data_IF_792150426055
#
_entry.id   IF_792150426055
#
_cell.length_a   1.000
_cell.length_b   1.000
_cell.length_c   1.000
_cell.angle_alpha   90.00
_cell.angle_beta   90.00
_cell.angle_gamma   90.00
#
_symmetry.space_group_name_H-M   'P 1'
#
loop_
_entity.id
_entity.type
_entity.pdbx_description
1 polymer ?
#
# COMPACT_ATOMS: atom_id res chain seq x y z
N UNK A 1 -16.78 23.39 -10.70
CA UNK A 1 -16.29 22.14 -9.90
C UNK A 1 -16.10 21.29 -10.77
N UNK A 2 -14.83 20.77 -11.40
CA UNK A 2 -14.51 19.39 -12.01
C UNK A 2 -14.59 17.99 -11.00
N UNK A 3 -15.93 17.35 -11.89
CA UNK A 3 -15.56 15.88 -10.95
C UNK A 3 -14.86 15.30 -11.96
N UNK A 4 -13.65 14.40 -11.25
CA UNK A 4 -12.89 13.72 -11.67
C UNK A 4 -12.88 12.81 -10.63
N UNK A 5 -13.30 11.62 -10.97
CA UNK A 5 -13.12 9.93 -10.26
C UNK A 5 -11.13 9.62 -10.96
N UNK A 6 -11.07 10.04 -9.74
CA UNK A 6 -9.30 9.41 -10.43
C UNK A 6 -9.16 8.59 -8.97
N UNK A 7 -8.59 7.61 -9.30
CA UNK A 7 -8.24 6.37 -8.00
C UNK A 7 -6.98 6.86 -8.05
N UNK A 8 -6.84 7.36 -6.54
CA UNK A 8 -5.67 8.01 -6.37
C UNK A 8 -4.98 7.01 -4.61
N UNK A 9 -3.55 7.08 -4.98
CA UNK A 9 -3.40 6.03 -3.75
C UNK A 9 -2.58 7.64 -2.39
N UNK A 10 -3.12 7.43 -1.55
CA UNK A 10 -2.51 8.35 -0.34
C UNK A 10 -1.15 8.28 -0.16
N UNK A 11 0.34 9.08 -0.49
CA UNK A 11 1.50 8.81 0.13
C UNK A 11 1.82 9.24 1.58
N UNK A 12 1.28 8.40 2.37
CA UNK A 12 1.75 8.63 3.89
C UNK A 12 1.09 10.15 4.05
N UNK A 13 -0.01 9.94 4.84
CA UNK A 13 -0.82 11.12 5.69
C UNK A 13 -1.07 10.38 6.71
N UNK A 14 -0.61 11.24 7.72
CA UNK A 14 -1.24 11.19 9.38
C UNK A 14 -2.30 11.94 9.08
N UNK A 15 -3.08 11.50 9.33
CA UNK A 15 -4.64 12.24 10.28
C UNK A 15 -4.05 12.22 11.96
N UNK A 16 -4.63 13.25 12.29
CA UNK A 16 -4.36 13.33 13.58
C UNK A 16 -4.84 12.00 14.52
N UNK A 17 -5.51 11.15 13.98
CA UNK A 17 -6.03 9.86 14.65
C UNK A 17 -5.60 8.71 13.92
N UNK A 18 -4.55 8.18 12.91
CA UNK A 18 -4.62 7.22 12.35
C UNK A 18 -3.79 7.20 11.45
N UNK A 19 -2.19 6.61 11.01
CA UNK A 19 -1.68 6.83 9.60
C UNK A 19 -2.64 6.02 8.98
N UNK A 20 -3.44 6.13 7.48
CA UNK A 20 -3.82 5.40 6.63
C UNK A 20 -2.99 5.47 5.33
N UNK A 21 -2.15 4.73 5.42
CA UNK A 21 -1.04 4.39 4.40
C UNK A 21 -1.74 3.10 3.37
N UNK A 22 -1.12 4.03 2.33
CA UNK A 22 -1.60 2.88 0.75
C UNK A 22 -3.43 2.41 0.85
N UNK A 23 -4.25 3.54 0.84
CA UNK A 23 -5.40 3.28 0.53
C UNK A 23 -5.71 3.73 -1.10
N UNK A 24 -6.33 3.11 -1.69
CA UNK A 24 -6.76 3.65 -2.81
C UNK A 24 -8.28 4.09 -2.98
N UNK A 25 -8.39 5.43 -3.11
CA UNK A 25 -9.22 6.54 -2.62
C UNK A 25 -9.91 7.12 -3.93
N UNK A 26 -11.35 7.64 -4.40
CA UNK A 26 -12.02 8.20 -5.31
C UNK A 26 -11.70 9.99 -4.85
N UNK A 27 -11.31 10.88 -5.49
CA UNK A 27 -10.78 12.12 -5.59
C UNK A 27 -12.44 12.29 -6.34
N UNK A 28 -13.29 12.82 -5.08
CA UNK A 28 -14.70 13.06 -5.96
C UNK A 28 -14.74 14.93 -6.48
N UNK A 29 -14.01 15.77 -5.73
CA UNK A 29 -14.23 17.08 -5.72
C UNK A 29 -12.63 17.62 -5.92
N UNK A 30 -11.92 18.42 -6.82
CA UNK A 30 -11.07 19.49 -6.54
C UNK A 30 -11.61 20.98 -6.66
N UNK A 31 -11.46 21.35 -5.38
CA UNK A 31 -11.68 22.50 -4.97
C UNK A 31 -10.15 23.44 -4.80
N UNK A 32 -10.44 24.89 -5.62
CA UNK A 32 -9.64 25.95 -5.46
C UNK A 32 -10.50 27.28 -4.57
N UNK A 33 -10.08 27.22 -3.68
CA UNK A 33 -11.01 27.78 -2.83
C UNK A 33 -9.94 29.17 -1.75
N UNK A 34 -9.97 30.51 -1.71
CA UNK A 34 -9.71 30.88 -0.45
C UNK A 34 -9.78 31.11 0.55
N UNK A 35 -10.34 30.02 1.05
CA UNK A 35 -10.50 29.29 2.48
C UNK A 35 -11.18 27.93 2.69
N UNK A 36 -9.79 27.52 2.91
CA UNK A 36 -9.34 26.11 3.06
C UNK A 36 -10.31 25.61 4.66
N UNK A 37 -10.19 23.66 4.38
CA UNK A 37 -10.89 23.86 5.71
C UNK A 37 -9.68 23.75 7.20
N UNK A 38 -8.42 24.26 6.55
CA UNK A 38 -7.66 24.48 7.65
C UNK A 38 -6.98 25.70 7.82
N UNK A 39 -6.87 26.46 9.13
CA UNK A 39 -6.76 27.61 9.01
C UNK A 39 -5.07 27.82 8.21
N UNK A 40 -4.64 28.00 7.09
CA UNK A 40 -3.35 28.56 6.48
C UNK A 40 -3.46 29.89 5.94
N UNK A 41 -2.47 30.66 5.59
CA UNK A 41 -2.68 31.78 5.09
C UNK A 41 -2.37 31.90 3.76
N UNK A 42 -2.38 30.84 2.85
CA UNK A 42 -1.99 31.00 1.74
C UNK A 42 -3.60 30.21 0.68
N UNK A 43 -3.22 29.74 -0.47
CA UNK A 43 -4.54 29.59 -1.46
C UNK A 43 -4.61 28.19 -1.19
N UNK A 44 -5.85 27.88 -0.67
CA UNK A 44 -5.77 26.57 0.09
C UNK A 44 -6.53 25.84 -1.50
N UNK A 45 -5.72 25.36 -2.45
CA UNK A 45 -6.39 24.01 -3.28
C UNK A 45 -6.39 22.80 -2.48
N UNK A 46 -7.25 22.15 -1.97
CA UNK A 46 -8.00 21.07 -1.62
C UNK A 46 -8.59 20.03 -1.95
N UNK A 47 -8.69 18.99 -2.25
CA UNK A 47 -9.03 17.67 -2.68
C UNK A 47 -10.16 17.35 -1.85
N UNK A 48 -11.19 16.80 -1.94
CA UNK A 48 -12.54 16.05 -1.70
C UNK A 48 -12.17 14.85 -1.60
N UNK A 49 -11.79 13.60 -0.75
CA UNK A 49 -11.39 12.31 -0.76
C UNK A 49 -12.74 11.21 0.26
N UNK A 50 -13.13 10.55 -0.86
CA UNK A 50 -13.74 9.68 -0.18
C UNK A 50 -13.17 8.42 0.26
N UNK A 51 -13.22 7.99 1.81
CA UNK A 51 -12.88 7.27 2.22
C UNK A 51 -13.68 6.26 3.09
N UNK A 52 -14.01 5.25 2.12
CA UNK A 52 -15.05 4.24 2.76
C UNK A 52 -14.71 3.61 4.14
N UNK A 53 -13.66 3.20 4.66
CA UNK A 53 -14.03 3.38 5.62
C UNK A 53 -13.15 4.03 6.98
N UNK A 54 -13.16 5.18 6.50
CA UNK A 54 -13.12 6.52 7.33
C UNK A 54 -14.11 6.49 8.42
N UNK A 55 -13.27 6.52 10.22
CA UNK A 55 -14.34 6.55 11.19
C UNK A 55 -13.74 8.25 12.41
N UNK A 56 -13.24 8.54 11.29
CA UNK A 56 -12.67 10.34 11.91
C UNK A 56 -13.89 11.10 11.96
N UNK A 57 -13.51 12.34 12.88
CA UNK A 57 -14.48 13.54 12.31
C UNK A 57 -14.83 13.47 11.11
N UNK A 58 -16.26 13.83 11.15
CA UNK A 58 -17.17 13.97 9.79
C UNK A 58 -16.81 15.62 9.42
N UNK A 59 -16.69 15.76 8.51
CA UNK A 59 -16.29 16.86 7.95
C UNK A 59 -17.45 17.22 6.71
N UNK A 60 -18.51 16.60 6.61
CA UNK A 60 -19.94 16.66 5.97
C UNK A 60 -20.59 15.37 6.76
N UNK A 61 -21.88 16.39 7.18
CA UNK A 61 -22.92 15.06 7.87
C UNK A 61 -23.81 14.06 6.62
N UNK A 62 -23.53 14.68 5.25
CA UNK A 62 -24.23 13.82 4.29
C UNK A 62 -23.48 12.94 3.50
N UNK A 63 -22.07 13.70 3.80
CA UNK A 63 -20.71 12.78 3.39
C UNK A 63 -20.04 12.23 4.36
N UNK A 64 -20.33 11.30 5.33
CA UNK A 64 -19.17 10.88 6.70
C UNK A 64 -18.13 10.61 6.30
N UNK A 65 -17.65 9.99 5.39
CA UNK A 65 -16.65 9.65 4.95
C UNK A 65 -15.54 10.62 3.55
N UNK A 66 -16.03 11.58 3.65
CA UNK A 66 -15.53 12.41 2.61
C UNK A 66 -14.88 13.32 3.65
N UNK A 67 -13.13 13.60 3.24
CA UNK A 67 -12.48 14.09 4.06
C UNK A 67 -11.58 15.18 3.09
N UNK A 68 -11.76 16.30 3.51
CA UNK A 68 -11.05 17.27 2.84
C UNK A 68 -9.66 17.03 2.96
N UNK A 69 -8.43 16.74 1.80
CA UNK A 69 -7.18 16.67 1.77
C UNK A 69 -6.36 18.20 1.42
N UNK A 70 -5.44 18.44 1.82
CA UNK A 70 -4.68 19.89 1.64
C UNK A 70 -3.59 19.54 1.50
N UNK A 71 -3.08 20.85 0.77
CA UNK A 71 -1.51 20.47 0.76
C UNK A 71 -0.50 19.94 2.02
N UNK A 72 0.47 18.97 1.82
CA UNK A 72 1.52 18.91 2.70
C UNK A 72 2.45 19.00 2.48
N UNK A 73 3.24 19.92 3.57
CA UNK A 73 4.78 19.76 3.10
C UNK A 73 5.52 18.55 3.90
N UNK A 74 6.39 17.73 2.91
CA UNK A 74 7.17 16.75 3.28
C UNK A 74 8.77 17.65 3.08
N UNK A 75 9.48 17.32 4.23
CA UNK A 75 10.82 17.53 4.56
C UNK A 75 11.44 16.40 3.89
N UNK A 76 12.70 16.85 3.63
CA UNK A 76 13.54 15.80 3.60
C UNK A 76 14.61 15.19 4.56
N UNK A 77 13.63 14.11 5.25
CA UNK A 77 14.08 13.80 6.46
C UNK A 77 15.30 13.97 7.63
N UNK A 78 16.16 13.29 7.75
CA UNK A 78 17.13 13.52 8.28
C UNK A 78 17.62 14.62 8.28
N UNK A 79 17.73 14.91 6.98
CA UNK A 79 18.98 16.02 6.64
C UNK A 79 18.60 17.40 6.69
N UNK A 80 17.01 17.88 6.61
CA UNK A 80 16.06 19.08 6.49
C UNK A 80 16.51 20.04 5.70
N UNK A 81 17.47 19.28 4.71
CA UNK A 81 18.22 20.20 3.63
C UNK A 81 17.09 20.93 2.46
N UNK A 82 15.80 20.14 2.32
CA UNK A 82 14.60 20.82 1.53
C UNK A 82 13.19 20.23 1.90
N UNK A 83 12.07 20.71 1.18
CA UNK A 83 10.87 20.74 1.75
C UNK A 83 10.29 20.74 0.22
N UNK A 84 9.24 19.87 0.16
CA UNK A 84 8.39 19.72 -1.15
C UNK A 84 6.59 20.04 -0.58
N UNK A 85 6.24 20.73 -1.30
CA UNK A 85 4.73 21.25 -0.59
C UNK A 85 3.59 20.60 -1.74
N UNK A 86 2.91 19.71 -1.58
CA UNK A 86 1.72 18.66 -2.69
C UNK A 86 0.97 18.40 -2.30
N UNK A 87 -0.29 17.96 -2.89
CA UNK A 87 -0.88 16.90 -2.24
C UNK A 87 -0.55 15.60 -2.17
N UNK A 88 -0.83 15.47 -0.83
CA UNK A 88 -0.28 13.78 -0.81
C UNK A 88 -0.69 13.00 -1.03
N UNK A 89 -1.50 12.74 -2.46
CA UNK A 89 -1.90 11.88 -2.95
C UNK A 89 -1.64 11.67 -4.93
N UNK A 90 -1.33 10.61 -5.22
CA UNK A 90 -0.51 10.26 -6.57
C UNK A 90 -1.60 9.48 -6.91
N UNK A 91 -1.55 9.44 -8.08
CA UNK A 91 -2.22 8.84 -9.56
C UNK A 91 -2.16 7.17 -9.62
N UNK A 92 -3.04 6.34 -9.34
CA UNK A 92 -2.79 4.80 -9.23
C UNK A 92 -3.59 4.19 -10.02
N UNK A 93 -3.61 4.18 -11.27
CA UNK A 93 -3.86 3.47 -12.46
C UNK A 93 -2.55 2.68 -12.77
N UNK A 94 -2.00 2.56 -12.55
CA UNK A 94 -0.73 1.63 -12.61
C UNK A 94 0.71 2.13 -11.96
N UNK A 95 1.33 1.36 -11.23
CA UNK A 95 2.03 1.24 -10.12
C UNK A 95 3.17 0.29 -10.46
N UNK A 96 4.10 0.39 -10.16
CA UNK A 96 5.64 -0.32 -10.16
C UNK A 96 4.80 -1.63 -8.88
N UNK A 97 5.70 -2.99 -9.29
CA UNK A 97 5.30 -3.95 -8.58
C UNK A 97 5.72 -3.98 -7.04
N UNK A 98 6.71 -3.16 -6.58
CA UNK A 98 7.21 -2.86 -5.43
C UNK A 98 6.05 -2.23 -4.76
N UNK A 99 4.98 -0.89 -5.33
CA UNK A 99 4.47 -0.34 -4.56
C UNK A 99 2.81 -1.01 -4.67
N UNK A 100 2.67 -2.58 -5.01
CA UNK A 100 1.89 -3.05 -4.49
C UNK A 100 2.23 -4.18 -3.42
N UNK A 101 3.14 -4.40 -3.19
CA UNK A 101 3.75 -5.15 -2.10
C UNK A 101 2.77 -4.94 -1.04
N UNK A 102 2.32 -5.86 -0.21
CA UNK A 102 0.83 -5.96 0.65
C UNK A 102 -0.82 -6.28 0.23
N UNK A 103 -0.48 -5.48 -0.76
CA UNK A 103 -1.87 -5.14 -1.65
C UNK A 103 -2.53 -6.76 -1.56
N UNK A 104 -3.93 -6.85 -1.26
CA UNK A 104 -4.82 -7.86 -2.02
C UNK A 104 -5.62 -7.26 -2.88
N UNK A 105 -5.94 -7.83 -3.72
CA UNK A 105 -7.13 -8.17 -5.38
C UNK A 105 -8.10 -9.19 -5.09
N UNK A 106 -9.04 -8.59 -5.20
CA UNK A 106 -9.93 -10.08 -5.38
C UNK A 106 -11.34 -9.25 -5.14
N UNK A 107 -12.18 -10.18 -4.76
CA UNK A 107 -13.58 -9.66 -4.05
C UNK A 107 -13.88 -8.81 -3.01
N UNK A 108 -14.57 -7.83 -2.77
CA UNK A 108 -14.35 -7.10 -1.17
C UNK A 108 -13.15 -6.41 -1.06
N UNK A 109 -12.54 -6.34 -1.97
CA UNK A 109 -10.77 -5.68 -2.06
C UNK A 109 -10.84 -3.87 -2.58
N UNK A 110 -10.25 -3.41 -2.83
CA UNK A 110 -10.20 -1.97 -3.19
C UNK A 110 -9.96 -2.20 -4.91
N UNK A 111 -9.13 -3.24 -5.11
CA UNK A 111 -9.07 -3.79 -6.57
C UNK A 111 -9.76 -5.47 -6.77
N UNK A 112 -10.46 -5.02 -7.77
CA UNK A 112 -11.30 -6.56 -7.72
C UNK A 112 -10.38 -7.55 -9.26
N UNK A 113 -9.69 -6.16 -10.02
CA UNK A 113 -8.45 -7.30 -11.05
C UNK A 113 -7.50 -6.55 -11.64
N UNK A 114 -6.50 -7.12 -11.66
CA UNK A 114 -5.33 -7.06 -12.15
C UNK A 114 -4.70 -7.42 -13.40
N UNK A 115 -4.01 -6.06 -14.08
CA UNK A 115 -3.36 -6.42 -15.19
C UNK A 115 -2.01 -6.64 -15.14
N UNK A 116 -0.96 -7.51 -15.42
CA UNK A 116 0.33 -7.63 -15.24
C UNK A 116 1.27 -7.68 -16.56
N UNK A 117 2.42 -6.40 -16.19
CA UNK A 117 3.38 -5.95 -16.97
C UNK A 117 4.34 -6.39 -16.72
N UNK A 118 4.85 -7.88 -17.23
CA UNK A 118 6.02 -8.70 -16.86
C UNK A 118 7.55 -8.18 -17.70
N UNK A 119 7.41 -7.38 -18.54
CA UNK A 119 8.18 -6.68 -19.92
C UNK A 119 8.11 -7.55 -21.23
N UNK A 120 8.71 -6.70 -22.25
CA UNK A 120 8.82 -7.41 -23.62
C UNK A 120 9.01 -8.69 -23.61
N UNK A 121 9.06 -9.44 -24.25
CA UNK A 121 10.01 -10.48 -24.83
C UNK A 121 10.93 -10.30 -25.64
N UNK A 122 12.04 -10.90 -25.01
CA UNK A 122 13.26 -10.82 -25.71
C UNK A 122 14.48 -9.50 -24.86
N UNK A 123 13.56 -8.46 -24.21
CA UNK A 123 14.45 -7.89 -23.51
C UNK A 123 14.77 -8.14 -22.59
N UNK A 124 15.05 -8.61 -22.09
CA UNK A 124 15.52 -9.57 -20.72
C UNK A 124 13.94 -8.73 -19.69
N UNK A 125 13.23 -9.82 -19.09
CA UNK A 125 12.13 -9.40 -18.21
C UNK A 125 12.73 -9.78 -16.84
N UNK A 126 12.98 -8.13 -16.89
CA UNK A 126 13.48 -7.85 -15.31
C UNK A 126 12.73 -8.35 -14.23
N UNK A 127 11.40 -8.08 -14.56
CA UNK A 127 10.48 -8.67 -13.83
C UNK A 127 10.36 -10.09 -13.11
N UNK A 128 11.38 -10.86 -14.16
CA UNK A 128 11.60 -12.02 -13.67
C UNK A 128 12.29 -12.55 -12.63
N UNK A 129 13.31 -11.29 -12.75
CA UNK A 129 15.12 -11.34 -11.46
C UNK A 129 15.24 -11.49 -10.54
N UNK A 130 13.86 -11.22 -10.05
CA UNK A 130 13.97 -10.84 -8.38
C UNK A 130 12.40 -11.35 -7.74
N UNK A 131 12.26 -12.27 -7.77
CA UNK A 131 10.81 -12.70 -7.35
C UNK A 131 9.42 -12.10 -7.94
N UNK A 132 9.74 -10.49 -8.18
CA UNK A 132 8.75 -9.65 -8.66
C UNK A 132 7.73 -9.75 -9.39
N UNK A 133 7.80 -10.91 -10.29
CA UNK A 133 6.72 -11.93 -11.02
C UNK A 133 6.01 -12.45 -9.81
N UNK A 134 6.41 -13.38 -8.92
CA UNK A 134 5.67 -13.79 -8.07
C UNK A 134 5.06 -12.96 -6.93
N UNK A 135 5.90 -11.98 -6.32
CA UNK A 135 4.91 -10.86 -5.77
C UNK A 135 3.41 -10.51 -6.57
N UNK A 136 3.58 -10.01 -7.65
CA UNK A 136 2.93 -9.53 -8.67
C UNK A 136 1.53 -10.16 -8.65
N UNK A 137 1.74 -11.44 -8.73
CA UNK A 137 1.22 -12.64 -9.19
C UNK A 137 0.27 -13.24 -7.93
N UNK A 138 0.63 -12.96 -6.92
CA UNK A 138 0.17 -13.62 -5.65
C UNK A 138 -0.56 -12.29 -4.75
N UNK A 139 -0.52 -11.46 -5.32
CA UNK A 139 -1.60 -9.99 -5.12
C UNK A 139 -2.85 -10.47 -5.67
N UNK A 140 -3.75 -11.14 -6.33
CA UNK A 140 -5.00 -11.66 -6.72
C UNK A 140 -4.79 -12.99 -5.52
N UNK A 141 -6.43 -12.75 -4.98
CA UNK A 141 -6.83 -14.11 -4.63
C UNK A 141 -7.33 -15.13 -5.53
N UNK A 142 -7.43 -15.16 -7.00
CA UNK A 142 -7.93 -15.94 -7.63
C UNK A 142 -7.47 -15.52 -9.17
N UNK A 143 -6.81 -16.56 -9.94
CA UNK A 143 -6.57 -16.19 -11.27
C UNK A 143 -7.34 -15.84 -12.52
N UNK A 144 -8.43 -16.06 -12.02
CA UNK A 144 -9.44 -15.31 -13.39
C UNK A 144 -9.32 -14.28 -13.20
N UNK A 145 -8.96 -13.29 -12.20
CA UNK A 145 -9.13 -11.74 -12.10
C UNK A 145 -7.64 -11.10 -12.20
N UNK A 146 -6.80 -12.07 -12.77
CA UNK A 146 -5.24 -11.80 -13.18
C UNK A 146 -5.18 -11.66 -14.72
N UNK A 147 -4.70 -10.63 -15.09
CA UNK A 147 -4.30 -10.66 -17.12
C UNK A 147 -3.23 -10.10 -17.05
N UNK A 148 -2.76 -10.05 -17.97
CA UNK A 148 -1.26 -10.09 -18.72
C UNK A 148 -1.72 -8.90 -19.32
N UNK A 149 -0.92 -8.22 -19.53
CA UNK A 149 -1.08 -7.14 -20.69
C UNK A 149 -0.38 -7.75 -22.23
N UNK A 150 1.22 -8.22 -22.07
CA UNK A 150 1.50 -8.75 -22.83
C UNK A 150 2.04 -10.77 -22.17
N UNK A 151 1.12 -11.37 -22.96
CA UNK A 151 1.13 -13.16 -22.39
C UNK A 151 3.19 -13.26 -22.05
N UNK A 152 3.33 -14.14 -20.95
CA UNK A 152 4.31 -14.61 -21.27
C UNK A 152 4.01 -15.84 -21.95
N UNK A 153 5.39 -16.32 -22.07
CA UNK A 153 5.42 -17.61 -22.97
C UNK A 153 5.07 -18.85 -22.09
N UNK A 154 4.77 -20.38 -22.05
CA UNK A 154 4.37 -21.13 -21.02
C UNK A 154 5.98 -21.54 -20.38
N UNK A 155 7.12 -21.58 -21.07
CA UNK A 155 8.24 -21.68 -20.51
C UNK A 155 8.49 -20.91 -19.24
N UNK A 156 8.42 -20.07 -19.88
CA UNK A 156 8.67 -18.18 -18.97
C UNK A 156 7.55 -18.57 -17.68
N UNK A 157 6.69 -18.49 -17.75
CA UNK A 157 5.68 -18.69 -16.94
C UNK A 157 6.07 -19.97 -15.85
N UNK A 158 5.95 -21.34 -16.64
CA UNK A 158 6.59 -22.30 -16.03
C UNK A 158 7.86 -22.40 -15.10
N UNK A 159 8.57 -21.52 -15.33
CA UNK A 159 10.30 -20.94 -14.95
C UNK A 159 10.02 -20.13 -13.53
N UNK A 160 8.80 -19.84 -13.38
CA UNK A 160 8.38 -18.64 -11.77
C UNK A 160 8.90 -19.40 -10.95
N UNK A 161 9.21 -18.40 -9.98
CA UNK A 161 9.93 -18.97 -8.70
C UNK A 161 10.98 -20.61 -8.89
N UNK A 162 11.33 -21.23 -9.83
CA UNK A 162 12.43 -21.96 -9.94
C UNK A 162 13.75 -21.78 -10.53
N UNK A 163 14.25 -20.66 -10.56
CA UNK A 163 15.77 -20.26 -10.69
C UNK A 163 16.56 -20.36 -9.68
N UNK A 164 17.78 -19.98 -10.02
CA UNK A 164 18.50 -20.49 -9.57
C UNK A 164 18.90 -19.49 -8.12
N UNK A 165 18.71 -18.66 -8.47
CA UNK A 165 18.13 -17.44 -7.21
C UNK A 165 17.25 -17.70 -6.43
N UNK A 166 15.81 -18.14 -6.66
CA UNK A 166 14.73 -18.39 -6.44
C UNK A 166 15.31 -19.74 -5.26
N UNK A 167 15.83 -20.90 -5.43
CA UNK A 167 16.52 -21.67 -4.88
C UNK A 167 16.94 -21.34 -3.34
N UNK A 168 17.86 -20.36 -3.50
CA UNK A 168 18.56 -20.00 -2.78
C UNK A 168 17.45 -19.17 -1.50
N UNK A 169 16.55 -18.10 -2.35
CA UNK A 169 15.60 -17.70 -1.26
C UNK A 169 15.16 -18.71 -0.49
N UNK A 170 14.46 -19.61 -0.97
CA UNK A 170 13.86 -21.20 -0.37
C UNK A 170 14.32 -21.23 0.37
N UNK A 171 15.56 -21.60 0.62
CA UNK A 171 16.71 -22.18 1.16
C UNK A 171 16.83 -21.10 2.22
N UNK A 172 17.18 -20.47 2.04
CA UNK A 172 17.22 -18.85 3.34
C UNK A 172 16.11 -18.71 4.07
N UNK A 173 14.80 -19.07 3.60
CA UNK A 173 13.57 -18.36 4.25
C UNK A 173 13.58 -20.06 5.15
N UNK A 174 13.79 -21.13 4.75
CA UNK A 174 13.22 -22.25 5.29
C UNK A 174 14.29 -22.11 6.61
N UNK A 175 15.57 -21.78 6.49
CA UNK A 175 17.02 -21.76 7.77
C UNK A 175 16.20 -20.56 8.57
N UNK A 176 15.20 -19.15 8.34
CA UNK A 176 14.87 -18.72 8.96
C UNK A 176 13.94 -18.71 9.77
N UNK A 177 13.03 -19.76 9.03
CA UNK A 177 11.88 -20.20 9.60
C UNK A 177 12.21 -21.46 10.46
N UNK A 178 13.37 -22.05 10.47
CA UNK A 178 13.68 -23.37 11.40
C UNK A 178 14.31 -22.25 12.95
N UNK A 179 15.24 -21.15 12.61
CA UNK A 179 15.61 -20.67 13.40
C UNK A 179 14.45 -19.41 14.51
N UNK A 180 13.33 -19.31 13.76
CA UNK A 180 12.52 -19.00 14.47
C UNK A 180 11.68 -19.77 15.42
N UNK A 181 11.70 -20.86 15.08
CA UNK A 181 10.83 -22.03 15.85
C UNK A 181 12.04 -22.42 17.04
N UNK A 182 12.76 -22.40 16.53
CA UNK A 182 13.97 -22.67 17.72
C UNK A 182 14.14 -21.40 18.54
N UNK A 183 13.76 -20.54 18.35
CA UNK A 183 14.08 -19.23 19.32
C UNK A 183 12.62 -19.79 20.32
N UNK A 184 11.38 -19.54 19.28
CA UNK A 184 10.20 -19.66 20.12
C UNK A 184 10.03 -21.20 20.83
N UNK A 185 11.30 -22.10 20.87
CA UNK A 185 11.10 -22.94 21.85
C UNK A 185 11.79 -22.54 22.98
N UNK A 186 13.33 -21.62 22.91
CA UNK A 186 13.85 -21.22 23.69
C UNK A 186 14.02 -19.76 24.34
N UNK A 187 12.28 -19.68 23.69
CA UNK A 187 12.51 -17.71 24.58
C UNK A 187 11.47 -17.95 26.03
N UNK A 188 11.91 -17.65 27.02
CA UNK A 188 11.47 -17.12 27.97
C UNK A 188 10.60 -16.54 28.21
N UNK A 189 10.50 -15.60 27.17
CA UNK A 189 10.35 -13.94 27.39
C UNK A 189 9.18 -14.31 26.60
N UNK A 190 8.47 -14.99 26.14
CA UNK A 190 6.64 -15.92 25.98
C UNK A 190 5.96 -15.38 26.99
N UNK A 191 6.53 -16.15 27.67
CA UNK A 191 5.48 -16.69 28.90
C UNK A 191 5.85 -15.44 29.80
N UNK A 192 6.37 -14.84 30.23
CA UNK A 192 6.96 -13.78 31.18
C UNK A 192 6.22 -12.62 30.37
N UNK A 193 6.24 -12.54 28.65
CA UNK A 193 5.11 -11.53 28.60
C UNK A 193 3.92 -11.82 28.85
N UNK A 194 3.41 -12.88 28.47
CA UNK A 194 1.77 -13.49 29.05
C UNK A 194 2.01 -13.25 29.95
N UNK A 195 2.82 -13.57 31.02
CA UNK A 195 2.57 -12.94 32.51
C UNK A 195 2.44 -11.59 32.99
N UNK A 196 3.44 -11.11 32.04
CA UNK A 196 3.07 -9.62 32.46
C UNK A 196 1.74 -8.50 31.51
N UNK A 197 1.13 -9.53 30.39
CA UNK A 197 -0.13 -8.72 29.78
C UNK A 197 -0.92 -9.44 30.77
N UNK A 198 -0.98 -10.67 32.05
CA UNK A 198 -2.45 -10.93 32.27
C UNK A 198 -2.31 -10.08 33.24
N UNK A 199 -1.11 -10.25 34.04
CA UNK A 199 -0.79 -8.51 35.40
C UNK A 199 -1.52 -7.54 34.90
N UNK A 200 -1.52 -7.19 33.70
CA UNK A 200 -2.02 -6.05 33.31
C UNK A 200 -3.22 -5.72 33.28
N UNK A 201 -4.11 -6.83 33.12
CA UNK A 201 -5.32 -7.10 32.71
C UNK A 201 -6.47 -7.24 34.40
N UNK A 202 -5.69 -8.03 34.93
CA UNK A 202 -5.87 -7.59 36.70
C UNK A 202 -5.96 -7.02 37.23
N UNK A 203 -5.29 -5.94 37.13
CA UNK A 203 -4.97 -4.67 37.95
C UNK A 203 -5.76 -3.47 37.15
N UNK A 204 -6.76 -3.70 36.67
CA UNK A 204 -7.68 -2.88 36.74
C UNK A 204 -9.28 -2.90 37.17
#
# INVERSE_FOLDING_TARGET
CVCVCVCVRLSTFATLEGEVNTQVVHVQHVVEDKVGPVEMDEPLAYVIVDFPGYTGPKWSERHPTWVPVGLHTESCGAQGCCSNVRIPLQVHKVCSIHKVQGATIGEGCPWERIVIHLGEPGKGMRALQTGLAVVALSRSKEWARVAFEIPPDRQTLMGLGNRPFDKLVTAELQRCRELAERTARHAPMAREWEELCERARQGM
#
